data_IF_482765553106
#
_entry.id   IF_482765553106
#
_cell.length_a   1.000
_cell.length_b   1.000
_cell.length_c   1.000
_cell.angle_alpha   90.00
_cell.angle_beta   90.00
_cell.angle_gamma   90.00
#
_symmetry.space_group_name_H-M   'P 1'
#
loop_
_entity.id
_entity.type
_entity.pdbx_description
1 polymer ?
#
# COMPACT_ATOMS: atom_id res chain seq x y z
N UNK A 1 -34.02 -24.22 13.51
CA UNK A 1 -32.80 -24.29 12.30
C UNK A 1 -31.31 -23.90 13.24
N UNK A 2 -30.62 -24.80 14.25
CA UNK A 2 -29.38 -24.15 14.60
C UNK A 2 -28.52 -23.74 13.56
N UNK A 3 -28.09 -22.17 13.50
CA UNK A 3 -27.04 -21.70 12.78
C UNK A 3 -25.80 -21.78 14.10
N UNK A 4 -24.73 -22.38 14.12
CA UNK A 4 -23.86 -21.96 14.90
C UNK A 4 -23.41 -20.87 15.24
N UNK A 5 -23.67 -20.42 16.02
CA UNK A 5 -23.28 -18.74 16.70
C UNK A 5 -21.90 -18.85 16.64
N UNK A 6 -20.95 -18.27 15.30
CA UNK A 6 -19.91 -17.71 16.15
C UNK A 6 -20.12 -16.02 16.88
N UNK A 7 -20.48 -16.34 18.04
CA UNK A 7 -19.82 -15.45 18.84
C UNK A 7 -18.70 -16.06 19.35
N UNK A 8 -17.71 -15.80 18.04
CA UNK A 8 -16.16 -15.06 18.83
C UNK A 8 -16.50 -13.63 18.13
N UNK A 9 -16.55 -12.55 18.88
CA UNK A 9 -15.86 -11.63 18.85
C UNK A 9 -14.52 -11.63 18.43
N UNK A 10 -14.23 -12.11 16.78
CA UNK A 10 -13.34 -12.08 15.99
C UNK A 10 -13.06 -10.71 15.57
N UNK A 11 -12.70 -10.20 16.60
CA UNK A 11 -12.14 -8.20 15.97
C UNK A 11 -10.90 -8.42 15.42
N UNK A 12 -10.49 -9.52 14.79
CA UNK A 12 -9.64 -9.90 13.46
C UNK A 12 -9.80 -9.39 12.60
N UNK A 13 -9.72 -7.72 11.75
CA UNK A 13 -9.96 -7.38 10.21
C UNK A 13 -9.33 -8.33 9.49
N UNK A 14 -9.54 -8.99 8.56
CA UNK A 14 -9.33 -9.89 6.86
C UNK A 14 -8.13 -9.28 7.24
N UNK A 15 -7.33 -8.01 7.27
CA UNK A 15 -5.91 -7.41 6.56
C UNK A 15 -4.74 -7.99 7.80
N UNK A 16 -5.65 -8.67 9.33
CA UNK A 16 -4.47 -9.00 10.22
C UNK A 16 -4.29 -10.70 9.60
N UNK A 17 -5.16 -11.33 9.01
CA UNK A 17 -5.41 -12.38 9.03
C UNK A 17 -4.26 -13.47 8.02
N UNK A 18 -4.05 -12.92 6.95
CA UNK A 18 -2.98 -13.57 5.66
C UNK A 18 -1.51 -12.98 6.19
N UNK A 19 -1.07 -13.61 7.29
CA UNK A 19 0.87 -13.48 6.79
C UNK A 19 0.66 -14.35 5.68
N UNK A 20 0.37 -14.11 4.60
CA UNK A 20 1.43 -14.55 3.47
C UNK A 20 2.58 -14.19 3.80
N UNK A 21 3.49 -15.60 3.73
CA UNK A 21 4.88 -15.53 3.53
C UNK A 21 5.64 -15.29 2.44
N UNK A 22 5.60 -14.09 3.06
CA UNK A 22 6.19 -12.70 1.81
C UNK A 22 8.06 -13.74 1.21
N UNK A 23 7.21 -13.72 0.07
CA UNK A 23 8.73 -14.20 -0.27
C UNK A 23 9.76 -13.40 0.13
N UNK A 24 11.47 -13.84 -0.02
CA UNK A 24 12.55 -13.24 0.52
C UNK A 24 12.40 -11.89 -0.24
N UNK A 25 12.47 -12.28 -1.63
CA UNK A 25 12.20 -10.76 -2.85
C UNK A 25 11.31 -10.01 -2.59
N UNK A 26 9.82 -10.27 -2.14
CA UNK A 26 8.50 -9.75 -1.86
C UNK A 26 8.86 -8.60 -0.50
N UNK A 27 9.79 -9.65 0.77
CA UNK A 27 9.89 -8.58 1.61
C UNK A 27 10.68 -7.13 1.16
N UNK A 28 12.06 -7.98 0.55
CA UNK A 28 13.44 -7.13 -0.11
C UNK A 28 12.72 -6.14 -0.46
N UNK A 29 11.81 -5.70 -1.73
CA UNK A 29 10.72 -4.99 -2.75
C UNK A 29 10.33 -4.53 -1.82
N UNK A 30 9.33 -4.42 -1.13
CA UNK A 30 8.81 -3.75 -0.22
C UNK A 30 9.71 -2.47 1.18
N UNK A 31 10.54 -3.18 1.14
CA UNK A 31 11.94 -2.66 2.29
C UNK A 31 12.24 -1.11 1.30
N UNK A 32 13.27 -1.71 0.05
CA UNK A 32 13.28 -1.01 -1.21
C UNK A 32 12.13 0.42 -1.71
N UNK A 33 11.04 0.15 -1.29
CA UNK A 33 9.60 0.86 -1.62
C UNK A 33 9.95 1.74 -0.74
N UNK A 34 9.61 1.84 0.38
CA UNK A 34 9.43 2.18 1.54
C UNK A 34 10.89 3.04 2.04
N UNK A 35 11.91 2.01 1.67
CA UNK A 35 13.36 3.69 1.20
C UNK A 35 13.33 4.51 0.50
N UNK A 36 12.96 4.20 -0.64
CA UNK A 36 13.21 5.28 -2.15
C UNK A 36 11.89 5.85 -1.96
N UNK A 37 11.24 5.78 -1.43
CA UNK A 37 9.88 6.72 -1.13
C UNK A 37 10.34 7.89 -0.15
N UNK A 38 11.24 8.04 0.63
CA UNK A 38 11.67 8.63 1.84
C UNK A 38 12.43 10.01 1.46
N UNK A 39 11.63 11.23 2.05
CA UNK A 39 12.06 12.88 1.98
C UNK A 39 13.34 13.01 1.64
N UNK A 40 14.34 12.54 3.34
CA UNK A 40 15.83 12.02 2.68
C UNK A 40 16.06 11.50 2.49
N UNK A 41 15.91 10.29 1.38
CA UNK A 41 16.80 9.34 0.24
C UNK A 41 16.43 10.85 -1.03
N UNK A 42 15.62 11.27 -1.27
CA UNK A 42 15.59 11.67 -2.41
C UNK A 42 16.20 12.85 -2.07
N UNK A 43 16.89 13.51 -1.28
CA UNK A 43 17.30 14.78 -1.13
C UNK A 43 18.99 14.29 -0.59
N UNK A 44 19.30 13.36 -0.42
CA UNK A 44 20.90 12.86 -0.66
C UNK A 44 21.13 12.37 -1.81
N UNK A 45 19.84 11.86 -2.68
CA UNK A 45 20.17 11.39 -3.86
C UNK A 45 20.48 12.43 -5.18
N UNK A 46 19.56 13.72 -4.47
CA UNK A 46 20.00 14.63 -5.45
C UNK A 46 21.16 14.89 -5.04
N UNK A 47 21.45 15.51 -3.92
CA UNK A 47 22.79 16.10 -3.46
C UNK A 47 24.00 15.16 -4.33
N UNK A 48 23.81 13.70 -4.37
CA UNK A 48 24.84 13.37 -5.23
C UNK A 48 25.13 13.63 -6.50
N UNK A 49 23.92 13.84 -7.31
CA UNK A 49 23.74 14.01 -8.50
C UNK A 49 24.40 15.42 -8.77
N UNK A 50 24.17 16.46 -7.80
CA UNK A 50 24.82 17.91 -8.33
C UNK A 50 26.30 17.51 -8.12
N UNK A 51 26.54 16.55 -6.59
CA UNK A 51 28.15 16.42 -6.82
C UNK A 51 28.92 15.83 -8.29
N UNK A 52 28.27 15.17 -8.53
CA UNK A 52 28.29 14.14 -9.76
C UNK A 52 28.51 15.44 -11.10
N UNK A 53 27.75 16.45 -11.00
CA UNK A 53 27.45 17.19 -12.15
C UNK A 53 28.70 18.21 -11.85
N UNK A 54 29.17 18.48 -10.63
CA UNK A 54 30.18 19.97 -10.47
C UNK A 54 31.26 19.14 -10.30
N UNK A 55 32.05 17.71 -9.94
CA UNK A 55 33.32 17.39 -10.38
C UNK A 55 33.45 16.78 -11.82
N UNK A 56 32.48 17.13 -13.00
CA UNK A 56 32.20 16.60 -13.98
C UNK A 56 33.00 18.06 -15.24
N UNK A 57 32.23 18.64 -14.34
CA UNK A 57 32.53 20.44 -15.04
C UNK A 57 33.60 21.06 -14.25
N UNK A 58 33.77 20.99 -12.98
CA UNK A 58 35.78 21.57 -12.15
C UNK A 58 36.40 20.39 -12.84
N UNK A 59 35.97 19.49 -13.80
CA UNK A 59 36.70 18.49 -14.03
C UNK A 59 38.60 18.42 -14.58
N UNK A 60 39.01 18.63 -13.66
CA UNK A 60 40.69 19.03 -12.92
C UNK A 60 41.76 18.38 -13.83
N UNK A 61 41.08 17.54 -15.07
CA UNK A 61 42.21 16.62 -15.93
C UNK A 61 41.69 15.99 -17.32
N UNK A 62 40.29 15.39 -17.54
CA UNK A 62 40.05 14.73 -18.18
C UNK A 62 38.77 14.25 -18.61
N UNK A 63 37.40 15.57 -18.52
CA UNK A 63 35.97 15.76 -18.97
C UNK A 63 35.33 14.01 -19.01
N UNK A 64 35.28 13.41 -17.97
CA UNK A 64 34.77 11.97 -18.20
C UNK A 64 33.42 11.83 -18.87
N UNK A 65 32.84 12.92 -18.18
CA UNK A 65 31.18 12.98 -18.73
C UNK A 65 31.20 14.22 -19.63
N UNK A 66 31.11 14.36 -20.75
CA UNK A 66 30.97 15.88 -21.20
C UNK A 66 29.78 16.11 -21.44
N UNK A 67 29.52 17.82 -21.14
CA UNK A 67 28.01 18.26 -21.31
C UNK A 67 27.59 17.78 -22.80
N UNK A 68 26.09 16.71 -22.99
CA UNK A 68 25.05 16.72 -22.50
C UNK A 68 25.19 15.67 -21.03
N UNK A 69 26.10 14.84 -20.13
CA UNK A 69 26.49 14.15 -19.31
C UNK A 69 25.68 12.47 -19.79
N UNK A 70 26.03 11.99 -21.03
CA UNK A 70 25.55 11.08 -21.75
C UNK A 70 25.46 9.73 -21.00
N UNK A 71 26.34 9.69 -19.52
CA UNK A 71 26.36 8.31 -18.77
C UNK A 71 25.89 8.86 -17.42
N UNK A 72 25.81 9.93 -17.23
CA UNK A 72 24.64 10.45 -16.20
C UNK A 72 23.23 9.87 -16.37
N UNK A 73 22.52 10.07 -17.92
CA UNK A 73 21.41 9.98 -18.29
C UNK A 73 20.88 8.77 -18.89
N UNK A 74 22.27 7.78 -18.80
CA UNK A 74 22.09 6.44 -19.19
C UNK A 74 22.15 5.59 -17.95
N UNK A 75 22.49 6.10 -16.57
CA UNK A 75 22.65 5.11 -15.64
C UNK A 75 20.96 5.54 -14.91
N UNK A 76 20.40 7.02 -14.74
CA UNK A 76 19.36 7.67 -14.14
C UNK A 76 18.26 6.86 -15.42
N UNK A 77 18.16 6.50 -16.57
CA UNK A 77 17.33 6.03 -17.32
C UNK A 77 16.63 4.76 -17.04
N UNK A 78 18.14 3.89 -16.97
CA UNK A 78 17.69 2.37 -16.04
C UNK A 78 17.25 2.20 -15.14
N UNK A 79 17.99 3.08 -14.02
CA UNK A 79 17.21 3.08 -12.97
C UNK A 79 15.99 3.58 -12.92
N UNK A 80 15.95 4.27 -13.36
CA UNK A 80 13.96 4.73 -13.39
C UNK A 80 12.88 3.37 -14.16
N UNK A 81 13.62 2.60 -15.00
CA UNK A 81 13.35 1.56 -16.12
C UNK A 81 13.04 0.46 -15.36
N UNK A 82 13.96 0.64 -14.22
CA UNK A 82 13.86 -0.68 -12.86
C UNK A 82 13.03 -0.04 -11.86
N UNK A 83 12.65 0.92 -11.21
CA UNK A 83 11.70 1.51 -10.35
C UNK A 83 10.34 1.32 -10.55
N UNK A 84 9.56 1.44 -11.72
CA UNK A 84 8.62 1.51 -12.16
C UNK A 84 7.72 -0.18 -11.80
N UNK A 85 7.79 -1.08 -12.35
CA UNK A 85 7.82 -2.38 -12.43
C UNK A 85 8.25 -2.99 -10.46
N UNK A 86 8.87 -2.45 -10.34
CA UNK A 86 9.03 -2.48 -8.56
C UNK A 86 8.10 -1.47 -7.69
N UNK A 87 7.39 -0.48 -8.12
CA UNK A 87 6.40 0.49 -7.55
C UNK A 87 5.55 -0.46 -8.39
N UNK A 88 4.89 -0.87 -9.29
CA UNK A 88 3.73 -1.55 -9.87
C UNK A 88 3.26 -3.42 -9.21
N UNK A 89 4.18 -3.79 -8.83
CA UNK A 89 4.65 -4.93 -8.25
C UNK A 89 3.79 -4.29 -6.30
N UNK A 90 4.37 -3.79 -5.92
CA UNK A 90 4.49 -2.97 -4.73
C UNK A 90 2.33 -2.43 -4.29
N UNK A 91 2.23 -1.84 -5.27
CA UNK A 91 1.11 -1.25 -5.81
C UNK A 91 -0.33 -2.26 -6.28
N UNK A 92 0.28 -3.27 -7.13
CA UNK A 92 -0.88 -4.23 -6.84
C UNK A 92 -0.96 -5.35 -5.74
N UNK A 93 0.05 -5.07 -5.30
CA UNK A 93 -0.10 -5.96 -3.45
C UNK A 93 -1.09 -5.11 -2.99
N UNK A 94 -0.71 -3.68 -2.64
CA UNK A 94 -1.64 -2.99 -2.11
C UNK A 94 -2.94 -2.86 -1.80
N UNK A 95 -3.61 -2.95 -3.25
CA UNK A 95 -4.41 -3.07 -3.94
C UNK A 95 -5.41 -3.93 -4.00
N UNK A 96 -4.56 -5.30 -3.89
CA UNK A 96 -5.13 -6.62 -3.32
C UNK A 96 -5.59 -6.52 -2.35
N UNK A 97 -4.89 -6.19 -1.43
CA UNK A 97 -5.28 -6.13 0.07
C UNK A 97 -6.45 -5.16 0.56
N UNK A 98 -6.25 -3.83 -0.02
CA UNK A 98 -7.75 -3.00 0.29
C UNK A 98 -8.86 -3.75 -0.42
N UNK A 99 -9.14 -4.09 -1.78
CA UNK A 99 -9.93 -4.72 -2.01
C UNK A 99 -10.87 -6.11 -1.48
N UNK A 100 -9.65 -6.73 -0.88
CA UNK A 100 -10.40 -7.88 0.13
C UNK A 100 -11.08 -6.72 1.09
N UNK A 101 -10.12 -6.00 2.21
CA UNK A 101 -10.62 -5.25 3.31
C UNK A 101 -12.41 -4.26 2.71
N UNK A 102 -12.47 -3.71 1.60
CA UNK A 102 -13.03 -3.30 1.23
C UNK A 102 -14.34 -4.36 0.92
N UNK A 103 -13.97 -5.82 0.23
CA UNK A 103 -15.36 -6.54 0.30
C UNK A 103 -16.20 -7.01 1.79
N UNK A 104 -14.74 -7.17 2.57
CA UNK A 104 -15.51 -7.44 3.87
C UNK A 104 -15.81 -6.40 4.66
N UNK A 105 -15.59 -4.92 4.87
CA UNK A 105 -16.43 -4.49 5.36
C UNK A 105 -17.85 -4.20 4.57
N UNK A 106 -18.00 -4.47 3.23
CA UNK A 106 -19.15 -4.60 2.58
C UNK A 106 -20.50 -5.41 3.17
N UNK A 107 -19.64 -6.63 3.22
CA UNK A 107 -20.53 -7.66 3.91
C UNK A 107 -20.90 -7.65 5.26
N UNK A 108 -20.07 -6.78 6.01
CA UNK A 108 -20.23 -6.63 7.52
C UNK A 108 -21.54 -5.72 7.37
N UNK A 109 -21.24 -4.81 6.56
CA UNK A 109 -21.96 -3.56 6.41
C UNK A 109 -23.47 -3.67 6.01
N UNK A 110 -24.11 -4.98 5.22
CA UNK A 110 -24.90 -5.38 4.80
C UNK A 110 -25.29 -6.43 5.44
N UNK A 111 -24.48 -6.88 6.82
CA UNK A 111 -24.96 -7.49 8.02
C UNK A 111 -25.69 -6.54 8.97
N UNK A 112 -25.64 -5.49 9.58
CA UNK A 112 -25.80 -4.05 10.20
C UNK A 112 -27.01 -3.64 9.69
N UNK A 113 -27.12 -3.63 8.07
CA UNK A 113 -28.64 -2.88 7.64
C UNK A 113 -29.27 -4.06 7.95
N UNK A 114 -29.43 -5.26 8.39
CA UNK A 114 -30.05 -6.18 8.39
C UNK A 114 -30.78 -6.48 9.63
N UNK A 115 -29.37 -6.12 10.70
CA UNK A 115 -29.98 -6.61 12.14
C UNK A 115 -30.78 -4.95 12.57
N UNK A 116 -30.55 -3.85 11.80
CA UNK A 116 -31.16 -2.24 12.47
C UNK A 116 -32.79 -2.62 11.65
N UNK A 117 -32.88 -3.09 10.57
CA UNK A 117 -33.90 -3.62 10.22
C UNK A 117 -34.76 -4.15 10.93
N UNK A 118 -34.03 -5.79 11.48
CA UNK A 118 -35.19 -6.03 12.89
C UNK A 118 -35.46 -5.62 13.88
N UNK A 119 -34.45 -4.94 14.46
CA UNK A 119 -34.71 -4.10 15.65
C UNK A 119 -35.62 -2.85 15.19
N UNK A 120 -35.38 -2.42 14.28
CA UNK A 120 -36.88 -1.63 14.17
C UNK A 120 -38.16 -2.30 13.52
N UNK A 121 -38.26 -3.50 13.56
CA UNK A 121 -39.39 -4.07 13.26
C UNK A 121 -39.65 -4.70 15.08
N UNK A 122 -39.47 -5.15 15.65
CA UNK A 122 -38.92 -5.57 16.98
C UNK A 122 -39.77 -4.57 17.95
N UNK A 123 -38.96 -2.96 17.88
CA UNK A 123 -39.78 -2.13 17.94
C UNK A 123 -41.04 -1.50 17.83
N UNK A 124 -41.43 -1.83 16.83
CA UNK A 124 -42.32 -1.27 15.81
C UNK A 124 -43.60 -2.12 16.29
N UNK A 125 -43.27 -3.89 16.82
CA UNK A 125 -44.26 -4.54 17.45
C UNK A 125 -44.62 -4.71 19.13
N UNK A 126 -43.73 -3.99 19.63
CA UNK A 126 -43.31 -3.83 21.29
C UNK A 126 -44.48 -2.33 21.40
N UNK A 127 -44.34 -1.34 20.13
CA UNK A 127 -44.97 -0.43 20.25
C UNK A 127 -46.15 -0.59 20.68
N UNK A 128 -46.55 -1.38 19.24
CA UNK A 128 -47.91 -1.55 19.38
C UNK A 128 -48.74 -2.65 20.10
N UNK A 129 -47.69 -3.66 20.78
CA UNK A 129 -48.50 -4.26 21.77
C UNK A 129 -48.93 -3.49 23.41
N UNK A 130 -48.37 -2.15 23.51
CA UNK A 130 -48.49 -0.99 24.19
C UNK A 130 -49.44 -0.28 24.01
N UNK A 131 -49.91 -0.16 22.77
CA UNK A 131 -51.18 0.71 22.32
C UNK A 131 -52.99 0.43 22.70
N UNK A 132 -52.62 -1.50 22.57
CA UNK A 132 -53.63 -2.11 22.81
C UNK A 132 -53.98 -2.20 24.43
#
# INVERSE_FOLDING_TARGET
>A
MNLPLLHKTDGEHPTIQKKQSLSLSQRSADAMTKWMGSWPFLLGFSVIIIIWICINIYGWWNNWDPYPFILLNLVLSTISAFQAPIIMMSQNREAERDRLAAKYDYAVNRKTEREVLKIQKDLAEIKKMLEK
#
